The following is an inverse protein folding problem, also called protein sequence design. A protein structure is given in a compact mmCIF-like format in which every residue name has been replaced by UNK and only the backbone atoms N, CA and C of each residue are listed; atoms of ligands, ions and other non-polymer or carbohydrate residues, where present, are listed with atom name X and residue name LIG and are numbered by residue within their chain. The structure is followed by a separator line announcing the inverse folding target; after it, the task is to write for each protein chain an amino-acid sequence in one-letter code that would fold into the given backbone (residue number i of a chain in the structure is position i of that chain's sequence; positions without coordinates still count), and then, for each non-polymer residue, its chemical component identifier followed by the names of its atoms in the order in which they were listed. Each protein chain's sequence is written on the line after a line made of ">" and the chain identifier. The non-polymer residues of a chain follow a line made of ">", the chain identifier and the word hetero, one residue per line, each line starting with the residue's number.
data_IF_626245881258
#
_entry.id   IF_626245881258
#
_cell.length_a   1.000
_cell.length_b   1.000
_cell.length_c   1.000
_cell.angle_alpha   90.00
_cell.angle_beta   90.00
_cell.angle_gamma   90.00
#
_symmetry.space_group_name_H-M   'P 1'
#
loop_
_entity.id
_entity.type
_entity.pdbx_description
1 polymer ?
#
# COMPACT_ATOMS: atom_id res chain seq x y z
N UNK A 1 49.25 -37.65 45.27
CA UNK A 1 48.81 -38.28 44.35
C UNK A 1 47.12 -37.69 44.32
N UNK A 2 46.27 -38.09 45.52
CA UNK A 2 45.23 -37.41 45.37
C UNK A 2 44.59 -36.03 45.23
N UNK A 3 45.42 -34.99 46.00
CA UNK A 3 45.32 -33.40 45.52
C UNK A 3 45.47 -32.74 44.83
N UNK A 4 46.59 -33.66 43.57
CA UNK A 4 47.25 -33.00 42.34
C UNK A 4 46.00 -33.47 41.44
N UNK A 5 45.38 -34.72 41.22
CA UNK A 5 44.09 -35.08 40.51
C UNK A 5 43.22 -34.19 40.57
N UNK A 6 42.60 -33.87 41.90
CA UNK A 6 41.64 -33.07 42.52
C UNK A 6 41.85 -31.68 41.78
N UNK A 7 42.73 -31.19 41.74
CA UNK A 7 42.81 -30.16 41.39
C UNK A 7 42.60 -29.47 39.69
N UNK A 8 43.36 -30.83 39.35
CA UNK A 8 43.23 -30.85 37.62
C UNK A 8 41.80 -30.55 37.47
N UNK A 9 41.49 -32.19 37.83
CA UNK A 9 39.51 -32.04 37.78
C UNK A 9 38.90 -30.75 38.25
N UNK A 10 39.18 -29.77 38.64
CA UNK A 10 38.58 -28.96 39.44
C UNK A 10 39.01 -27.63 37.70
N UNK A 11 40.59 -27.35 37.58
CA UNK A 11 40.69 -26.71 37.04
C UNK A 11 39.55 -27.11 35.19
N UNK A 12 40.15 -28.45 34.63
CA UNK A 12 39.47 -28.67 33.49
C UNK A 12 37.81 -28.60 33.81
N UNK A 13 37.06 -28.74 35.02
CA UNK A 13 36.16 -28.39 35.08
C UNK A 13 35.23 -26.70 34.61
N UNK A 14 36.25 -25.84 35.21
CA UNK A 14 36.39 -24.30 35.09
C UNK A 14 36.60 -23.83 33.52
N UNK A 15 37.72 -24.65 33.15
CA UNK A 15 38.17 -24.26 31.66
C UNK A 15 36.69 -24.83 30.55
N UNK A 16 36.28 -25.75 30.62
CA UNK A 16 35.13 -26.79 30.47
C UNK A 16 33.74 -25.69 30.57
N UNK A 17 33.62 -25.41 31.97
CA UNK A 17 32.55 -24.68 32.16
C UNK A 17 32.56 -23.03 31.33
N UNK A 18 33.37 -22.49 31.47
CA UNK A 18 34.04 -21.21 30.85
C UNK A 18 33.81 -21.17 28.94
N UNK A 19 34.25 -22.51 28.60
CA UNK A 19 34.23 -22.52 27.01
C UNK A 19 32.86 -23.15 26.80
N UNK A 20 31.75 -23.67 27.37
CA UNK A 20 30.70 -24.05 27.48
C UNK A 20 29.73 -22.08 27.66
N UNK A 21 29.76 -21.63 28.24
CA UNK A 21 29.52 -20.11 28.33
C UNK A 21 30.11 -19.28 27.27
N UNK A 22 31.15 -19.27 26.64
CA UNK A 22 31.70 -18.48 25.54
C UNK A 22 30.41 -18.83 24.24
N UNK A 23 30.37 -20.34 24.26
CA UNK A 23 29.41 -20.91 22.72
C UNK A 23 28.23 -20.51 23.15
N UNK A 24 27.60 -20.57 24.15
CA UNK A 24 26.36 -20.30 24.53
C UNK A 24 26.18 -18.37 24.34
N UNK A 25 27.11 -17.70 24.93
CA UNK A 25 26.87 -16.30 25.17
C UNK A 25 25.81 -15.53 23.72
N UNK A 26 26.56 -16.08 22.51
CA UNK A 26 25.95 -15.36 21.02
C UNK A 26 24.33 -16.13 21.17
N UNK A 27 24.29 -16.87 21.36
CA UNK A 27 22.73 -17.40 21.47
C UNK A 27 22.05 -16.90 22.36
N UNK A 28 22.53 -16.68 23.35
CA UNK A 28 21.51 -16.12 24.42
C UNK A 28 21.31 -14.54 24.25
N UNK A 29 22.22 -14.30 23.66
CA UNK A 29 22.43 -12.70 23.11
C UNK A 29 20.97 -12.31 22.02
N UNK A 30 21.63 -13.75 20.69
CA UNK A 30 20.45 -13.50 19.87
C UNK A 30 19.05 -13.65 20.11
N UNK A 31 18.42 -14.53 21.37
CA UNK A 31 17.58 -14.83 21.72
C UNK A 31 16.93 -14.07 22.16
N UNK A 32 17.58 -12.83 23.08
CA UNK A 32 16.77 -12.67 23.65
C UNK A 32 17.30 -10.58 22.83
N UNK A 33 17.65 -10.77 21.87
CA UNK A 33 17.43 -9.74 21.11
C UNK A 33 16.48 -9.62 20.53
N UNK A 34 16.00 -10.56 19.90
CA UNK A 34 14.91 -11.21 19.00
C UNK A 34 13.35 -11.05 19.88
N UNK A 35 13.79 -11.96 21.40
CA UNK A 35 12.02 -11.88 22.15
C UNK A 35 11.83 -10.94 22.84
N UNK A 36 12.58 -9.85 23.34
CA UNK A 36 12.27 -9.07 24.34
C UNK A 36 13.12 -7.68 24.01
N UNK A 37 14.07 -8.07 22.70
CA UNK A 37 14.69 -6.38 22.59
C UNK A 37 15.72 -6.29 23.35
N UNK A 38 16.80 -5.48 22.29
CA UNK A 38 18.33 -5.26 23.58
C UNK A 38 18.56 -3.63 23.12
N UNK A 39 19.13 -3.30 24.25
CA UNK A 39 19.96 -1.64 24.19
C UNK A 39 21.40 -1.75 24.39
N UNK A 40 22.00 -1.51 23.46
CA UNK A 40 23.66 -2.00 23.89
C UNK A 40 24.44 -1.33 23.17
N UNK A 41 25.54 -1.13 23.46
CA UNK A 41 26.38 -0.30 22.92
C UNK A 41 26.34 -0.41 21.23
N UNK A 42 26.26 -1.81 20.96
CA UNK A 42 26.44 -2.96 19.83
C UNK A 42 25.10 -2.88 18.93
N UNK A 43 24.29 -2.84 19.41
CA UNK A 43 22.88 -3.24 18.94
C UNK A 43 21.95 -2.48 19.85
N UNK A 44 20.92 -1.66 19.10
CA UNK A 44 19.88 -1.42 19.58
C UNK A 44 18.76 -1.65 18.92
N UNK A 45 17.74 -2.76 19.57
CA UNK A 45 16.80 -2.99 18.90
C UNK A 45 15.68 -3.20 20.05
N UNK A 46 14.74 -2.45 19.36
CA UNK A 46 13.41 -2.14 20.28
C UNK A 46 12.96 -3.68 19.83
N UNK A 47 11.94 -3.59 21.19
CA UNK A 47 10.67 -4.54 20.96
C UNK A 47 9.79 -4.73 19.72
N UNK A 48 9.76 -5.25 18.62
CA UNK A 48 8.61 -5.06 17.56
C UNK A 48 7.39 -5.69 17.50
N UNK A 49 6.66 -5.20 16.76
CA UNK A 49 5.13 -5.97 16.37
C UNK A 49 5.32 -7.38 15.77
N UNK A 50 4.58 -7.67 16.06
CA UNK A 50 4.78 -9.46 15.68
C UNK A 50 5.02 -9.39 13.94
N UNK A 51 4.14 -8.93 13.42
CA UNK A 51 4.33 -8.21 11.88
C UNK A 51 5.79 -7.90 11.09
N UNK A 52 6.90 -7.57 11.95
CA UNK A 52 7.98 -7.38 11.31
C UNK A 52 8.53 -8.55 11.73
N UNK A 53 7.97 -9.73 12.21
CA UNK A 53 9.00 -10.99 12.47
C UNK A 53 8.84 -12.12 11.61
N UNK A 54 7.29 -11.68 11.58
CA UNK A 54 6.67 -13.04 9.88
C UNK A 54 6.76 -12.32 8.71
N UNK A 55 7.66 -12.62 8.13
CA UNK A 55 7.58 -12.58 6.77
C UNK A 55 6.79 -14.12 6.26
N UNK A 56 6.00 -14.00 5.08
CA UNK A 56 5.72 -15.33 4.38
C UNK A 56 5.59 -15.27 2.91
N UNK A 57 5.91 -16.18 2.30
CA UNK A 57 5.40 -16.43 0.15
C UNK A 57 4.05 -15.84 0.48
N UNK A 58 3.67 -15.11 -0.67
CA UNK A 58 2.20 -14.80 -1.28
C UNK A 58 1.92 -15.87 -2.22
N UNK A 59 1.21 -16.85 -2.29
CA UNK A 59 0.35 -17.09 -3.47
C UNK A 59 -0.70 -16.94 -3.95
N UNK A 60 -0.69 -15.90 -5.20
CA UNK A 60 -1.97 -15.74 -5.87
C UNK A 60 -2.60 -16.52 -5.88
N UNK A 61 -4.22 -16.13 -6.09
CA UNK A 61 -5.34 -17.52 -6.23
C UNK A 61 -4.50 -17.45 -7.85
N UNK A 62 -5.55 -18.71 -8.38
CA UNK A 62 -5.45 -19.09 -9.87
C UNK A 62 -6.35 -18.02 -10.67
N UNK A 63 -5.33 -17.35 -10.95
CA UNK A 63 -5.32 -15.83 -12.42
C UNK A 63 -5.40 -16.64 -13.58
N UNK A 64 -6.23 -16.87 -14.56
CA UNK A 64 -6.09 -17.32 -15.38
C UNK A 64 -5.00 -16.16 -16.14
N UNK A 65 -3.79 -16.57 -16.73
CA UNK A 65 -2.69 -15.84 -17.08
C UNK A 65 -3.71 -15.22 -18.26
N UNK A 66 -3.41 -13.84 -18.63
CA UNK A 66 -4.04 -13.20 -19.46
C UNK A 66 -2.82 -13.42 -20.47
N UNK A 67 -2.35 -14.29 -20.77
CA UNK A 67 -1.65 -14.86 -21.87
C UNK A 67 -2.41 -16.09 -22.64
N UNK A 68 -3.30 -17.54 -21.91
CA UNK A 68 -3.77 -18.42 -22.35
C UNK A 68 -5.46 -17.95 -22.90
N UNK A 69 -6.57 -17.25 -22.70
CA UNK A 69 -7.62 -17.13 -23.05
C UNK A 69 -7.85 -15.68 -24.05
N UNK A 70 -8.00 -16.18 -25.02
CA UNK A 70 -8.32 -14.66 -25.71
C UNK A 70 -9.54 -14.13 -25.75
N UNK A 71 -10.27 -14.66 -24.75
CA UNK A 71 -11.43 -13.18 -23.85
C UNK A 71 -11.16 -13.00 -23.20
N UNK A 72 -10.12 -13.25 -21.87
CA UNK A 72 -9.67 -12.05 -21.16
C UNK A 72 -8.91 -11.64 -21.42
N UNK A 73 -8.04 -11.61 -22.63
CA UNK A 73 -7.07 -10.88 -23.23
C UNK A 73 -7.80 -9.55 -23.53
N UNK A 74 -9.27 -9.80 -24.03
CA UNK A 74 -9.61 -8.95 -24.39
C UNK A 74 -10.05 -7.59 -23.33
N UNK A 75 -10.40 -8.00 -22.14
CA UNK A 75 -10.92 -7.56 -21.20
C UNK A 75 -10.03 -6.33 -20.46
N UNK A 76 -8.30 -7.14 -20.77
CA UNK A 76 -7.79 -6.75 -19.92
C UNK A 76 -6.28 -6.13 -20.72
N UNK A 77 -5.68 -4.87 -21.09
CA UNK A 77 -4.80 -4.32 -21.84
C UNK A 77 -4.00 -4.18 -21.06
N UNK A 78 -2.33 -4.53 -21.12
CA UNK A 78 -1.52 -3.83 -20.69
C UNK A 78 -0.99 -2.82 -20.91
N UNK A 79 -0.55 -2.04 -19.93
CA UNK A 79 -0.10 -0.32 -20.69
C UNK A 79 0.99 0.25 -19.89
N UNK A 80 1.99 1.05 -20.57
CA UNK A 80 3.30 1.50 -20.08
C UNK A 80 2.64 2.68 -19.54
N UNK A 81 2.78 2.62 -17.97
CA UNK A 81 2.25 3.72 -16.88
C UNK A 81 2.78 4.08 -15.99
N UNK A 82 3.43 5.53 -16.45
CA UNK A 82 4.62 6.06 -15.46
C UNK A 82 5.99 5.03 -15.26
N UNK A 83 6.54 4.18 -14.76
CA UNK A 83 7.71 3.28 -14.61
C UNK A 83 7.16 1.78 -14.34
N UNK A 84 6.18 1.77 -14.99
CA UNK A 84 5.12 0.43 -14.50
C UNK A 84 4.19 -0.05 -16.01
N UNK A 85 4.33 -1.14 -16.48
CA UNK A 85 3.49 -1.91 -16.78
C UNK A 85 2.71 -2.63 -16.16
N UNK A 86 1.59 -2.18 -16.52
CA UNK A 86 0.30 -2.29 -15.42
C UNK A 86 -1.01 -2.75 -16.46
N UNK A 87 -1.94 -3.72 -16.19
CA UNK A 87 -3.10 -4.53 -16.83
C UNK A 87 -4.22 -3.19 -16.14
N UNK A 88 -5.22 -2.37 -17.36
CA UNK A 88 -6.17 -1.58 -17.37
C UNK A 88 -7.05 -2.48 -18.00
N UNK A 89 -8.48 -2.65 -17.60
CA UNK A 89 -9.82 -2.69 -18.15
C UNK A 89 -10.27 -1.81 -19.22
N UNK A 90 -10.53 -1.95 -20.56
CA UNK A 90 -10.81 -1.77 -21.33
C UNK A 90 -11.72 -1.82 -21.96
N UNK A 91 -12.66 -3.16 -22.03
CA UNK A 91 -13.93 -3.57 -22.34
C UNK A 91 -14.39 -4.75 -21.15
N UNK A 92 -13.96 -4.28 -20.04
CA UNK A 92 -14.42 -4.92 -18.96
C UNK A 92 -16.21 -4.67 -18.81
N UNK A 93 -16.97 -5.51 -18.68
CA UNK A 93 -17.97 -5.72 -18.64
C UNK A 93 -18.76 -5.07 -16.95
N UNK A 94 -18.32 -5.69 -16.15
CA UNK A 94 -18.53 -5.17 -14.89
C UNK A 94 -17.66 -4.06 -14.18
N UNK A 95 -16.24 -3.61 -15.03
CA UNK A 95 -15.76 -2.94 -14.06
C UNK A 95 -14.80 -1.49 -15.17
N UNK A 96 -14.99 -0.39 -14.41
CA UNK A 96 -14.39 0.90 -15.14
C UNK A 96 -13.52 1.27 -14.34
N UNK A 97 -13.09 2.43 -15.32
CA UNK A 97 -11.64 2.49 -14.81
C UNK A 97 -11.66 4.60 -14.98
N UNK A 98 -11.37 4.49 -14.06
CA UNK A 98 -11.03 6.81 -13.46
C UNK A 98 -9.84 7.17 -13.54
N UNK A 99 -8.90 8.24 -13.85
CA UNK A 99 -8.25 8.17 -13.33
C UNK A 99 -8.19 8.99 -11.82
N UNK A 100 -6.99 8.68 -11.15
CA UNK A 100 -6.62 9.06 -9.65
C UNK A 100 -4.98 10.18 -9.51
N UNK A 101 -5.56 11.31 -9.20
CA UNK A 101 -4.21 12.22 -9.42
C UNK A 101 -4.69 12.70 -7.93
N UNK A 102 -3.25 12.46 -7.23
CA UNK A 102 -3.14 13.74 -5.95
C UNK A 102 -2.01 14.28 -5.95
N UNK A 103 -1.81 15.29 -4.91
CA UNK A 103 -0.57 16.12 -5.40
C UNK A 103 0.31 15.46 -4.40
N UNK A 104 1.51 15.74 -4.68
CA UNK A 104 2.93 14.65 -3.91
C UNK A 104 3.69 16.00 -4.33
N UNK A 105 4.82 15.46 -3.57
CA UNK A 105 6.03 16.22 -3.21
C UNK A 105 6.98 16.82 -4.50
N UNK A 106 6.22 17.64 -4.94
CA UNK A 106 7.04 18.34 -6.25
C UNK A 106 6.31 18.00 -7.85
N UNK A 107 6.10 16.62 -7.77
CA UNK A 107 5.21 15.97 -8.61
C UNK A 107 3.80 15.83 -7.91
N UNK A 108 2.62 15.27 -9.39
CA UNK A 108 1.92 14.95 -8.90
C UNK A 108 1.58 13.25 -8.63
N UNK A 109 1.53 12.54 -7.53
CA UNK A 109 0.82 10.94 -7.46
C UNK A 109 -0.33 10.67 -8.53
N UNK A 110 0.30 9.61 -9.12
CA UNK A 110 -0.49 9.26 -10.62
C UNK A 110 -0.98 8.04 -10.07
N UNK A 111 -1.74 7.63 -10.13
CA UNK A 111 -3.27 6.53 -9.91
C UNK A 111 -4.49 6.29 -10.95
N UNK A 112 -5.17 4.90 -10.59
CA UNK A 112 -6.51 4.49 -10.91
C UNK A 112 -7.44 4.25 -10.17
N UNK A 113 -8.89 4.17 -10.19
CA UNK A 113 -9.67 4.17 -9.38
C UNK A 113 -10.79 2.78 -10.03
N UNK A 114 -11.00 2.02 -9.75
CA UNK A 114 -11.89 0.82 -10.20
C UNK A 114 -13.00 0.45 -9.71
N UNK A 115 -13.86 0.72 -10.01
CA UNK A 115 -15.32 0.86 -9.72
C UNK A 115 -16.05 -0.37 -10.51
N UNK A 116 -17.49 -1.15 -9.97
CA UNK A 116 -18.20 -1.80 -10.30
C UNK A 116 -19.17 -1.25 -11.20
N UNK A 117 -20.27 -1.71 -11.57
CA UNK A 117 -21.29 -1.28 -12.11
C UNK A 117 -22.28 -0.60 -11.25
N UNK A 118 -22.78 -1.00 -10.41
CA UNK A 118 -23.35 -0.35 -9.05
C UNK A 118 -22.34 1.29 -8.74
N UNK A 119 -21.17 1.58 -9.26
CA UNK A 119 -20.32 2.44 -8.92
C UNK A 119 -19.84 2.28 -7.78
N UNK A 120 -19.42 1.56 -7.22
CA UNK A 120 -18.60 1.02 -5.73
C UNK A 120 -17.31 1.26 -6.43
N UNK A 121 -16.40 1.57 -5.67
CA UNK A 121 -15.05 1.54 -5.66
C UNK A 121 -14.36 0.18 -4.92
N UNK A 122 -13.86 -0.71 -5.83
CA UNK A 122 -13.74 -2.15 -5.60
C UNK A 122 -11.92 -2.18 -5.68
N UNK A 123 -11.34 -1.30 -6.16
CA UNK A 123 -9.91 -1.19 -6.48
C UNK A 123 -9.49 0.07 -6.70
N UNK A 124 -8.48 0.59 -5.91
CA UNK A 124 -7.35 1.77 -6.47
C UNK A 124 -5.96 1.46 -6.32
N UNK A 125 -5.18 2.55 -7.25
CA UNK A 125 -4.12 1.99 -7.05
C UNK A 125 -3.32 3.23 -6.95
N UNK A 126 -1.94 3.74 -6.45
CA UNK A 126 -1.18 4.72 -6.61
C UNK A 126 -0.02 4.88 -6.63
N UNK A 127 0.70 5.09 -7.70
CA UNK A 127 2.45 5.52 -7.58
C UNK A 127 3.02 6.61 -7.21
N UNK A 128 3.72 6.10 -6.08
CA UNK A 128 4.47 6.61 -4.83
C UNK A 128 5.94 7.17 -5.47
N UNK A 129 6.19 6.90 -6.64
CA UNK A 129 7.90 6.75 -7.28
C UNK A 129 8.43 6.23 -6.47
N UNK A 130 10.32 6.56 -6.93
CA UNK A 130 11.39 5.89 -6.84
C UNK A 130 12.03 6.52 -5.38
N UNK A 131 12.49 5.32 -4.56
CA UNK A 131 13.72 5.75 -3.46
C UNK A 131 14.95 4.94 -3.68
N UNK A 132 16.27 5.43 -3.52
CA UNK A 132 17.29 5.01 -3.61
C UNK A 132 17.23 4.04 -2.13
N UNK A 133 16.95 2.40 -2.32
CA UNK A 133 17.31 1.58 -1.22
C UNK A 133 19.38 1.31 -0.92
N UNK A 134 19.34 1.90 0.47
CA UNK A 134 20.66 1.85 1.08
C UNK A 134 21.00 0.51 2.23
N UNK A 135 22.05 0.10 1.83
CA UNK A 135 21.94 -0.90 3.28
C UNK A 135 22.82 -0.43 3.97
N UNK A 136 21.89 0.51 5.22
CA UNK A 136 22.72 1.08 6.32
C UNK A 136 23.54 -0.15 7.07
N UNK A 137 24.21 -1.06 6.76
CA UNK A 137 24.45 -1.49 7.99
C UNK A 137 25.90 -0.77 8.76
N UNK A 138 25.99 0.13 8.93
CA UNK A 138 26.98 1.47 9.58
C UNK A 138 26.31 2.10 10.27
N UNK A 139 24.72 2.02 10.84
CA UNK A 139 24.20 2.03 12.24
C UNK A 139 24.31 1.79 13.03
N UNK A 140 24.34 0.75 13.27
CA UNK A 140 24.82 -0.03 14.20
C UNK A 140 26.07 -0.53 14.40
N UNK A 141 26.79 -0.49 15.62
CA UNK A 141 28.40 -1.08 15.57
C UNK A 141 28.05 -2.73 15.31
N UNK A 142 27.68 -3.20 16.04
CA UNK A 142 27.99 -4.55 15.79
C UNK A 142 27.50 -5.04 14.04
N UNK A 143 26.95 -4.36 13.28
CA UNK A 143 26.90 -4.54 11.39
C UNK A 143 27.89 -4.12 10.75
N UNK A 144 28.58 -2.75 11.72
CA UNK A 144 30.13 -2.65 11.16
C UNK A 144 31.41 -3.33 10.98
N UNK A 145 31.28 -4.23 11.91
CA UNK A 145 32.43 -4.94 12.47
C UNK A 145 32.18 -5.68 10.95
N UNK A 146 33.70 -5.79 10.52
CA UNK A 146 33.93 -5.94 9.23
C UNK A 146 33.71 -7.32 8.76
N UNK A 147 33.82 -8.79 9.67
CA UNK A 147 33.49 -10.10 9.70
C UNK A 147 31.98 -9.85 9.50
N UNK A 148 30.56 -9.36 10.03
CA UNK A 148 29.47 -9.11 10.17
C UNK A 148 29.28 -8.47 8.83
N UNK A 149 29.97 -7.68 8.48
CA UNK A 149 29.21 -6.30 7.18
C UNK A 149 29.52 -7.33 6.33
N UNK A 150 31.03 -8.40 5.91
CA UNK A 150 31.66 -8.80 4.47
C UNK A 150 30.95 -10.00 4.29
N UNK A 151 30.01 -11.00 5.70
CA UNK A 151 28.72 -11.51 5.72
C UNK A 151 27.29 -11.03 5.80
N UNK A 152 27.07 -9.52 5.70
CA UNK A 152 25.78 -9.42 4.73
C UNK A 152 26.24 -8.99 3.55
N UNK A 153 26.98 -8.43 3.34
CA UNK A 153 27.49 -8.30 1.99
C UNK A 153 27.54 -9.10 1.01
N UNK A 154 28.30 -10.25 1.21
CA UNK A 154 28.03 -11.57 0.70
C UNK A 154 26.83 -12.00 -0.21
N UNK A 155 25.78 -11.88 0.66
CA UNK A 155 24.29 -11.67 -0.22
C UNK A 155 24.24 -10.46 -0.69
N UNK A 156 23.38 -10.61 -2.38
CA UNK A 156 23.28 -9.71 -3.57
C UNK A 156 21.93 -8.64 -2.67
N UNK A 157 21.97 -7.40 -3.36
CA UNK A 157 21.18 -6.24 -2.71
C UNK A 157 19.58 -6.93 -2.81
N UNK A 158 19.19 -7.69 -4.04
CA UNK A 158 18.32 -8.62 -4.31
C UNK A 158 17.39 -9.20 -3.82
N UNK A 159 18.10 -10.40 -2.95
CA UNK A 159 18.41 -11.40 -2.17
C UNK A 159 18.06 -10.85 -0.96
N UNK A 160 18.53 -9.69 -0.31
CA UNK A 160 18.61 -9.14 1.12
C UNK A 160 17.13 -8.33 0.97
N UNK A 161 16.73 -7.57 -0.16
CA UNK A 161 15.73 -6.97 -0.31
C UNK A 161 14.68 -8.27 0.19
N UNK A 162 14.63 -9.54 -0.72
CA UNK A 162 13.68 -10.26 -0.75
C UNK A 162 13.51 -10.71 0.29
N UNK A 163 14.66 -11.05 0.84
CA UNK A 163 14.27 -11.70 2.53
C UNK A 163 14.01 -10.57 3.71
N UNK A 164 13.84 -9.53 3.23
CA UNK A 164 12.97 -8.62 4.39
C UNK A 164 11.55 -8.67 4.36
N UNK A 165 10.98 -8.99 3.02
CA UNK A 165 9.27 -9.63 3.16
C UNK A 165 9.13 -11.01 3.07
N UNK A 166 9.78 -12.05 3.03
CA UNK A 166 9.40 -13.27 3.08
C UNK A 166 9.80 -14.15 4.21
N UNK A 167 10.98 -13.77 4.67
CA UNK A 167 11.57 -14.57 5.76
C UNK A 167 11.08 -14.51 7.29
N UNK A 168 10.75 -15.47 8.04
CA UNK A 168 10.25 -15.38 9.22
C UNK A 168 11.07 -15.96 10.27
N UNK A 169 11.54 -15.05 11.16
CA UNK A 169 12.64 -14.97 12.07
C UNK A 169 11.75 -15.49 13.69
N UNK A 170 10.36 -15.44 13.72
CA UNK A 170 10.59 -15.66 15.06
C UNK A 170 9.87 -17.25 15.57
N UNK A 171 9.33 -18.46 14.22
CA UNK A 171 8.40 -19.59 14.85
C UNK A 171 9.57 -20.44 15.04
N UNK A 172 10.96 -19.75 14.68
CA UNK A 172 12.42 -21.15 14.96
C UNK A 172 13.03 -20.46 16.08
N UNK A 173 12.45 -19.75 17.42
CA UNK A 173 12.82 -19.53 18.39
C UNK A 173 12.35 -20.27 19.58
N UNK A 174 11.53 -21.12 19.63
CA UNK A 174 10.69 -21.81 20.43
C UNK A 174 11.45 -23.04 20.63
N UNK A 175 12.03 -24.06 19.28
CA UNK A 175 12.19 -25.28 19.59
C UNK A 175 14.06 -25.15 20.22
N UNK A 176 14.02 -23.91 20.88
CA UNK A 176 15.37 -23.13 21.17
C UNK A 176 15.95 -23.79 22.53
N UNK A 177 15.97 -24.86 23.24
CA UNK A 177 16.70 -25.64 24.16
C UNK A 177 18.37 -25.13 23.84
N UNK A 178 18.91 -25.24 25.31
CA UNK A 178 20.07 -24.77 25.97
C UNK A 178 20.86 -26.27 24.83
N UNK A 179 20.30 -27.52 25.13
CA UNK A 179 20.90 -28.50 25.32
C UNK A 179 20.93 -29.37 23.83
N UNK A 180 19.90 -28.66 22.75
CA UNK A 180 20.06 -29.06 21.50
C UNK A 180 20.78 -28.50 20.33
N UNK A 181 21.38 -27.47 20.96
CA UNK A 181 22.86 -26.74 20.18
C UNK A 181 24.10 -27.85 20.04
N UNK A 182 24.07 -28.59 21.41
CA UNK A 182 25.47 -29.57 21.41
C UNK A 182 24.98 -30.93 20.76
N UNK A 183 23.57 -31.58 20.31
CA UNK A 183 23.18 -32.57 20.31
C UNK A 183 22.82 -32.47 18.53
N UNK A 184 22.88 -31.34 18.43
CA UNK A 184 21.50 -31.14 16.92
C UNK A 184 22.49 -30.03 15.98
N UNK A 185 23.87 -30.21 15.54
CA UNK A 185 24.05 -29.01 14.56
C UNK A 185 23.34 -27.99 14.42
N UNK A 186 23.23 -26.92 15.87
CA UNK A 186 22.33 -25.76 15.64
C UNK A 186 21.60 -25.24 14.87
N UNK A 187 19.99 -25.31 14.75
CA UNK A 187 19.00 -24.60 13.55
C UNK A 187 19.78 -23.50 12.94
N UNK A 188 20.28 -22.30 13.63
CA UNK A 188 20.95 -21.46 13.30
C UNK A 188 22.61 -20.86 13.22
N UNK A 189 23.38 -21.11 12.08
CA UNK A 189 24.46 -20.30 12.35
C UNK A 189 25.01 -19.19 12.99
N UNK A 190 26.18 -18.44 13.30
CA UNK A 190 26.54 -17.48 13.91
C UNK A 190 26.07 -16.59 12.82
N UNK A 191 26.33 -17.39 11.68
CA UNK A 191 25.99 -16.25 10.53
C UNK A 191 24.66 -16.06 9.98
N UNK A 192 24.04 -16.44 10.61
CA UNK A 192 22.42 -16.67 10.03
C UNK A 192 21.73 -15.55 11.27
N UNK A 193 22.62 -15.89 12.18
CA UNK A 193 21.84 -15.25 13.59
C UNK A 193 21.98 -13.61 13.01
N UNK A 194 23.43 -13.14 12.78
CA UNK A 194 24.12 -11.67 12.60
C UNK A 194 23.04 -11.21 11.64
N UNK A 195 22.45 -12.00 10.39
CA UNK A 195 21.72 -11.65 9.11
C UNK A 195 20.54 -11.51 9.41
N UNK A 196 19.53 -12.49 10.84
CA UNK A 196 18.11 -11.96 11.14
C UNK A 196 18.15 -10.94 11.78
N UNK A 197 18.90 -10.60 12.86
CA UNK A 197 19.13 -9.11 13.69
C UNK A 197 19.47 -7.85 12.37
N UNK A 198 20.29 -8.05 11.61
CA UNK A 198 20.02 -7.32 10.54
C UNK A 198 19.02 -6.91 9.53
N UNK A 199 18.19 -8.31 9.53
CA UNK A 199 17.07 -8.15 9.03
C UNK A 199 15.84 -7.73 9.88
N UNK A 200 15.72 -7.47 11.34
CA UNK A 200 14.69 -7.35 12.08
C UNK A 200 15.20 -5.63 12.32
N UNK A 201 16.67 -5.27 11.81
CA UNK A 201 17.02 -4.12 12.15
C UNK A 201 16.24 -3.06 10.91
N UNK A 202 16.30 -3.74 9.73
CA UNK A 202 16.02 -3.29 8.82
C UNK A 202 14.59 -3.00 8.01
N UNK A 203 13.66 -3.87 9.15
CA UNK A 203 12.80 -3.63 8.19
C UNK A 203 11.54 -2.79 9.04
N UNK A 204 11.94 -2.13 10.46
CA UNK A 204 11.27 -1.22 10.81
C UNK A 204 11.77 0.37 10.54
N UNK A 205 13.24 0.42 9.89
CA UNK A 205 13.50 1.28 8.97
C UNK A 205 12.92 1.81 7.88
N UNK A 206 12.40 0.90 7.14
CA UNK A 206 12.16 0.38 6.12
C UNK A 206 10.47 1.43 6.06
N UNK A 207 10.27 0.39 7.02
CA UNK A 207 8.03 0.73 7.25
C UNK A 207 7.98 1.41 8.46
N UNK A 208 8.51 2.08 9.38
CA UNK A 208 7.92 2.68 10.31
C UNK A 208 6.92 3.03 10.02
N UNK A 209 6.68 4.37 8.66
CA UNK A 209 5.66 4.84 8.89
C UNK A 209 3.92 4.62 8.29
N UNK A 210 4.30 2.76 8.35
CA UNK A 210 3.34 2.58 7.98
C UNK A 210 3.13 1.50 9.15
N UNK A 211 1.57 1.35 9.66
CA UNK A 211 1.09 -0.21 10.36
C UNK A 211 0.58 -0.76 10.13
N UNK A 212 1.99 -1.73 9.43
CA UNK A 212 1.79 -2.98 8.88
C UNK A 212 1.16 -4.45 9.70
N UNK A 213 0.19 -4.60 9.18
CA UNK A 213 -0.55 -6.10 9.64
C UNK A 213 0.15 -7.43 9.11
N UNK A 214 0.79 -7.23 7.89
CA UNK A 214 1.86 -8.72 7.45
C UNK A 214 2.72 -8.08 6.37
N UNK A 215 3.35 -9.02 6.69
CA UNK A 215 4.52 -8.92 5.40
C UNK A 215 4.58 -9.96 4.67
N UNK A 216 4.59 -9.95 3.19
CA UNK A 216 4.48 -10.71 2.27
C UNK A 216 5.26 -10.79 0.85
N UNK A 217 5.80 -12.00 0.13
CA UNK A 217 6.80 -11.93 -1.02
C UNK A 217 6.07 -12.45 -1.97
N UNK A 218 6.05 -11.76 -2.68
CA UNK A 218 5.89 -12.39 -4.22
C UNK A 218 6.70 -12.90 -5.18
N UNK A 219 6.97 -14.39 -4.96
CA UNK A 219 7.90 -14.72 -5.67
C UNK A 219 7.96 -14.44 -7.12
N UNK A 220 7.14 -14.76 -7.87
CA UNK A 220 6.89 -14.95 -9.20
C UNK A 220 7.58 -13.19 -10.20
N UNK A 221 6.82 -11.89 -9.62
CA UNK A 221 7.28 -10.82 -9.94
C UNK A 221 8.35 -10.17 -8.77
N UNK A 222 8.99 -10.77 -7.80
CA UNK A 222 9.81 -10.38 -6.79
C UNK A 222 9.47 -9.33 -5.94
N UNK A 223 8.19 -8.90 -5.57
CA UNK A 223 7.86 -7.85 -4.98
C UNK A 223 7.48 -8.12 -3.99
N UNK A 224 8.02 -7.18 -2.92
CA UNK A 224 7.35 -7.00 -1.46
C UNK A 224 6.11 -6.34 -1.09
N UNK A 225 5.39 -7.05 -0.13
CA UNK A 225 4.11 -6.96 -0.29
C UNK A 225 3.85 -6.47 1.29
N UNK A 226 3.58 -5.35 1.60
CA UNK A 226 3.28 -5.05 3.14
C UNK A 226 1.56 -4.48 3.32
N UNK A 227 0.58 -5.51 3.81
CA UNK A 227 -0.46 -5.13 4.27
C UNK A 227 -0.85 -3.91 5.62
N UNK A 228 -1.36 -3.31 5.27
CA UNK A 228 -1.79 -2.11 6.51
C UNK A 228 -2.65 -1.37 6.64
N UNK A 229 -3.39 -1.46 7.94
CA UNK A 229 -4.36 -0.33 8.32
C UNK A 229 -5.04 0.75 7.16
N UNK A 230 -6.56 0.30 6.53
CA UNK A 230 -6.72 1.32 6.39
C UNK A 230 -7.93 2.90 7.15
N UNK A 231 -7.59 3.73 7.34
CA UNK A 231 -8.63 4.76 7.74
C UNK A 231 -9.97 4.23 7.05
N UNK A 232 -10.28 3.51 6.76
CA UNK A 232 -11.96 3.19 6.07
C UNK A 232 -11.39 1.52 6.40
N UNK A 233 -11.98 1.16 7.33
CA UNK A 233 -12.49 -0.17 7.99
C UNK A 233 -13.22 -1.08 6.86
N UNK A 234 -13.88 -0.78 5.80
CA UNK A 234 -14.39 -1.51 4.58
C UNK A 234 -13.56 -1.33 3.32
N UNK A 235 -11.61 -1.04 3.72
CA UNK A 235 -10.88 -1.23 2.42
C UNK A 235 -9.80 -1.93 3.19
N UNK A 236 -8.95 -2.50 2.78
CA UNK A 236 -7.59 -3.17 3.17
C UNK A 236 -6.86 -2.44 1.95
N UNK A 237 -5.54 -1.96 2.56
CA UNK A 237 -4.42 -1.09 2.15
C UNK A 237 -3.14 -1.88 2.03
N UNK A 238 -2.55 -1.74 0.71
CA UNK A 238 -1.62 -2.64 0.74
C UNK A 238 -0.03 -1.69 0.05
N UNK A 239 1.14 -1.94 0.51
CA UNK A 239 2.00 -1.33 -0.56
C UNK A 239 2.80 -2.47 -0.75
N UNK A 240 2.34 -2.24 -2.25
CA UNK A 240 3.52 -2.97 -3.16
C UNK A 240 5.41 -2.14 -3.26
N UNK A 241 6.06 -2.93 -3.21
CA UNK A 241 7.13 -2.57 -3.31
C UNK A 241 7.99 -3.92 -4.47
N UNK A 242 8.96 -2.75 -5.47
CA UNK A 242 9.71 -3.36 -6.34
C UNK A 242 11.14 -2.75 -6.39
N UNK A 243 11.89 -3.97 -6.09
CA UNK A 243 13.50 -3.77 -6.31
C UNK A 243 13.99 -3.15 -7.69
N UNK A 244 14.49 -2.62 -8.33
CA UNK A 244 15.13 -2.35 -9.71
C UNK A 244 16.41 -1.60 -9.49
N UNK A 245 17.20 -2.02 -9.67
CA UNK A 245 19.03 -0.82 -9.98
C UNK A 245 19.36 -0.67 -8.78
N UNK A 246 18.94 -0.91 -7.58
CA UNK A 246 19.10 0.21 -6.18
C UNK A 246 18.11 1.07 -5.82
N UNK A 247 17.15 1.07 -6.63
CA UNK A 247 15.70 1.99 -6.54
C UNK A 247 14.80 0.61 -6.44
N UNK A 248 13.67 1.60 -4.99
CA UNK A 248 13.04 0.63 -4.72
C UNK A 248 11.39 1.87 -5.05
N UNK A 249 10.74 1.20 -5.90
CA UNK A 249 9.77 1.49 -6.49
C UNK A 249 8.35 1.24 -5.61
N UNK A 250 7.30 2.24 -5.44
CA UNK A 250 6.33 1.56 -4.11
C UNK A 250 4.91 2.32 -5.24
N UNK A 251 4.03 1.27 -4.89
CA UNK A 251 2.50 1.30 -5.22
C UNK A 251 2.25 1.30 -4.10
N UNK A 252 0.95 2.05 -3.91
CA UNK A 252 0.14 1.59 -3.05
C UNK A 252 -1.32 1.07 -3.81
N UNK A 253 -1.75 0.49 -2.96
CA UNK A 253 -2.95 -0.48 -2.97
C UNK A 253 -4.43 -0.68 -2.30
N UNK A 254 -5.60 0.41 -2.75
CA UNK A 254 -6.44 -0.15 -1.92
C UNK A 254 -7.62 -0.70 -2.40
N UNK A 255 -8.24 -2.32 -1.69
CA UNK A 255 -9.03 -3.04 -2.14
C UNK A 255 -10.07 -3.18 -1.24
N UNK A 256 -11.51 -3.32 -1.57
CA UNK A 256 -12.41 -3.59 -0.99
C UNK A 256 -12.78 -4.59 -0.35
N UNK A 257 -12.79 -4.47 1.01
CA UNK A 257 -12.86 -6.00 2.01
C UNK A 257 -14.26 -6.92 1.44
N UNK A 258 -13.72 -7.66 1.75
CA UNK A 258 -15.24 -9.40 1.01
C UNK A 258 -15.50 -8.67 -0.28
N UNK A 259 -15.06 -8.13 -1.18
CA UNK A 259 -15.51 -8.25 -2.55
C UNK A 259 -14.68 -9.15 -3.23
N UNK A 260 -14.83 -9.98 -3.87
CA UNK A 260 -14.46 -11.10 -4.89
C UNK A 260 -13.93 -10.41 -6.15
N UNK A 261 -14.63 -9.48 -6.60
CA UNK A 261 -14.07 -8.63 -7.81
C UNK A 261 -12.64 -8.24 -7.70
N UNK A 262 -12.94 -7.27 -6.36
CA UNK A 262 -11.81 -6.42 -6.13
C UNK A 262 -10.50 -7.30 -5.86
N UNK A 263 -10.62 -8.53 -5.42
CA UNK A 263 -9.48 -9.40 -4.74
C UNK A 263 -8.77 -10.08 -6.36
N UNK A 264 -9.92 -10.46 -6.98
CA UNK A 264 -9.43 -11.02 -8.45
C UNK A 264 -8.58 -9.54 -9.23
N UNK A 265 -9.53 -8.09 -9.24
CA UNK A 265 -8.61 -7.77 -9.91
C UNK A 265 -6.88 -6.90 -9.33
N UNK A 266 -6.81 -7.17 -7.63
CA UNK A 266 -5.97 -7.22 -7.37
C UNK A 266 -4.51 -8.34 -7.25
N UNK A 267 -5.06 -9.27 -7.82
CA UNK A 267 -4.23 -10.65 -8.26
C UNK A 267 -3.87 -10.43 -9.72
N UNK A 268 -4.81 -10.06 -10.83
CA UNK A 268 -4.39 -10.03 -12.21
C UNK A 268 -3.37 -8.46 -12.12
N UNK A 269 -3.45 -7.68 -11.61
CA UNK A 269 -2.68 -6.81 -11.27
C UNK A 269 -1.20 -6.95 -10.72
N UNK A 270 -1.48 -7.55 -9.84
CA UNK A 270 0.07 -7.86 -9.12
C UNK A 270 1.21 -8.93 -10.47
N UNK A 271 0.01 -10.04 -11.19
CA UNK A 271 0.38 -11.20 -11.45
C UNK A 271 1.10 -10.42 -13.05
N UNK A 272 0.65 -9.38 -13.50
CA UNK A 272 0.63 -8.43 -14.89
C UNK A 272 1.83 -7.15 -14.21
N UNK A 273 1.76 -6.85 -13.22
CA UNK A 273 2.59 -5.75 -12.85
C UNK A 273 4.26 -5.66 -13.09
N UNK A 274 5.03 -5.41 -13.68
CA UNK A 274 6.76 -5.29 -14.50
C UNK A 274 7.22 -3.52 -14.57
N UNK A 275 8.43 -3.77 -13.89
CA UNK A 275 8.80 -2.35 -14.53
C UNK A 275 9.35 -1.87 -15.89
N UNK A 276 8.98 -0.50 -16.21
CA UNK A 276 9.74 -0.32 -17.58
C UNK A 276 10.15 1.41 -17.32
N UNK A 277 11.66 1.57 -17.83
CA UNK A 277 11.07 2.48 -17.27
C UNK A 277 10.60 3.86 -18.33
N UNK A 278 9.68 5.11 -17.24
CA UNK A 278 9.72 5.63 -18.28
C UNK A 278 10.07 6.79 -19.18
N UNK A 279 9.87 7.16 -20.22
CA UNK A 279 10.51 7.72 -21.55
C UNK A 279 9.17 8.71 -22.25
N UNK A 280 9.81 9.69 -22.83
CA UNK A 280 9.24 10.73 -23.17
C UNK A 280 8.57 9.85 -24.88
N UNK A 281 9.51 9.32 -25.42
CA UNK A 281 8.97 8.43 -26.12
C UNK A 281 7.87 7.39 -26.20
N UNK A 282 7.73 6.76 -24.96
CA UNK A 282 6.63 6.06 -24.18
C UNK A 282 5.24 6.92 -24.19
N UNK A 283 5.33 8.08 -24.10
CA UNK A 283 4.33 8.81 -24.13
C UNK A 283 3.56 8.93 -25.67
N UNK A 284 4.79 9.32 -26.57
CA UNK A 284 4.62 9.03 -27.81
C UNK A 284 3.97 7.91 -28.48
N UNK A 285 4.40 6.70 -27.66
CA UNK A 285 3.91 5.38 -28.60
C UNK A 285 2.40 4.95 -28.25
N UNK A 286 2.39 5.18 -27.11
CA UNK A 286 1.03 5.10 -26.70
C UNK A 286 -0.19 5.92 -27.49
N UNK A 287 0.28 7.48 -27.22
CA UNK A 287 -0.74 8.42 -28.32
C UNK A 287 -0.26 7.93 -29.32
N UNK A 288 0.32 7.33 -30.27
CA UNK A 288 0.14 7.31 -31.82
C UNK A 288 -1.06 5.87 -31.96
N UNK A 289 -0.77 4.92 -30.81
CA UNK A 289 -1.87 3.96 -30.76
C UNK A 289 -3.20 4.44 -30.17
N UNK A 290 -3.31 5.64 -29.59
CA UNK A 290 -4.66 6.02 -29.56
C UNK A 290 -5.42 6.78 -30.90
N UNK A 291 -4.39 7.62 -31.18
CA UNK A 291 -4.63 8.17 -32.60
C UNK A 291 -5.16 7.26 -33.85
N UNK A 292 -4.80 6.08 -33.92
CA UNK A 292 -5.15 4.94 -35.00
C UNK A 292 -6.40 4.19 -34.10
N UNK A 293 -6.62 4.93 -32.91
CA UNK A 293 -8.32 4.27 -32.90
C UNK A 293 -9.56 4.70 -33.17
N UNK A 294 -10.31 3.82 -33.95
CA UNK A 294 -11.89 4.77 -34.61
C UNK A 294 -11.93 5.82 -33.59
N UNK A 295 -13.12 7.12 -34.25
CA UNK A 295 -13.50 8.14 -33.59
C UNK A 295 -14.33 7.64 -32.31
N UNK A 296 -15.33 6.73 -32.23
CA UNK A 296 -16.10 6.77 -31.34
C UNK A 296 -15.39 5.92 -30.17
N UNK A 297 -14.34 4.99 -30.48
CA UNK A 297 -13.53 4.61 -29.45
C UNK A 297 -12.34 5.70 -28.82
N UNK A 298 -12.55 6.48 -29.52
CA UNK A 298 -11.04 7.61 -28.85
C UNK A 298 -12.68 8.61 -27.97
N UNK A 299 -13.28 8.63 -28.09
CA UNK A 299 -14.14 9.53 -26.88
C UNK A 299 -14.82 8.37 -25.94
N UNK A 300 -15.10 7.29 -25.81
CA UNK A 300 -15.33 6.28 -24.73
C UNK A 300 -14.17 6.06 -23.83
N UNK A 301 -14.26 4.93 -23.06
CA UNK A 301 -13.60 5.14 -21.70
C UNK A 301 -11.78 3.89 -22.33
N UNK A 302 -12.23 3.23 -23.20
CA UNK A 302 -10.82 2.93 -23.85
C UNK A 302 -10.07 3.92 -24.70
N UNK A 303 -10.20 5.06 -25.76
CA UNK A 303 -9.30 6.26 -25.76
C UNK A 303 -9.16 7.01 -24.30
N UNK A 304 -9.62 6.91 -23.30
CA UNK A 304 -9.57 7.91 -22.16
C UNK A 304 -8.47 6.87 -21.73
N UNK A 305 -7.92 5.89 -21.46
CA UNK A 305 -7.06 5.35 -20.64
C UNK A 305 -5.67 5.61 -21.05
N UNK A 306 -5.92 5.26 -22.98
CA UNK A 306 -4.63 5.66 -23.76
C UNK A 306 -4.17 6.95 -23.35
N UNK A 307 -4.90 8.01 -23.19
CA UNK A 307 -4.67 9.46 -22.93
C UNK A 307 -4.17 9.71 -21.81
N UNK A 308 -4.61 8.86 -20.93
CA UNK A 308 -4.15 9.16 -19.51
C UNK A 308 -2.81 8.45 -18.99
N UNK A 309 -2.88 6.94 -19.71
CA UNK A 309 -1.69 6.27 -19.55
C UNK A 309 -0.29 7.22 -20.65
N UNK A 310 -0.40 7.49 -21.99
CA UNK A 310 0.53 9.05 -22.86
C UNK A 310 0.64 9.95 -21.40
N UNK A 311 -0.20 10.46 -20.91
CA UNK A 311 0.26 11.67 -20.32
C UNK A 311 0.62 11.05 -18.63
N UNK A 312 1.02 10.02 -18.35
CA UNK A 312 1.27 9.58 -16.57
C UNK A 312 3.21 9.89 -17.30
N UNK A 313 3.70 9.92 -18.58
CA UNK A 313 5.00 10.24 -18.67
C UNK A 313 5.18 11.56 -19.00
N UNK A 314 4.80 12.52 -19.40
CA UNK A 314 4.63 13.68 -19.31
C UNK A 314 3.56 14.78 -18.59
N UNK A 315 3.53 14.54 -17.43
CA UNK A 315 3.01 15.23 -16.29
C UNK A 315 2.85 16.39 -16.49
N UNK A 316 4.15 17.27 -16.71
CA UNK A 316 4.01 18.49 -16.66
C UNK A 316 3.44 19.63 -17.97
N UNK A 317 3.23 18.48 -19.01
CA UNK A 317 2.88 19.18 -20.62
C UNK A 317 1.24 19.53 -20.31
N UNK A 318 1.31 21.06 -20.02
CA UNK A 318 -0.51 21.85 -20.01
C UNK A 318 -0.93 21.39 -21.41
N UNK A 319 -0.37 21.45 -22.34
CA UNK A 319 -0.79 20.93 -24.04
C UNK A 319 -1.81 19.80 -24.37
N UNK A 320 -0.89 18.61 -23.13
CA UNK A 320 -1.48 17.43 -23.50
C UNK A 320 -2.47 17.64 -22.53
N UNK A 321 -2.60 17.79 -21.54
CA UNK A 321 -3.32 17.71 -20.11
C UNK A 321 -4.68 18.39 -20.97
N UNK A 322 -4.57 19.66 -21.42
CA UNK A 322 -5.57 20.08 -22.12
C UNK A 322 -6.43 19.30 -23.51
N UNK A 323 -5.05 18.74 -24.17
CA UNK A 323 -6.08 17.88 -25.31
C UNK A 323 -6.84 16.51 -24.37
N UNK A 324 -6.37 16.67 -23.61
CA UNK A 324 -7.07 15.25 -23.39
C UNK A 324 -8.55 15.53 -22.30
N UNK A 325 -8.59 16.82 -22.22
CA UNK A 325 -9.93 17.22 -20.97
C UNK A 325 -10.66 17.80 -22.00
N UNK A 326 -10.26 18.13 -23.77
CA UNK A 326 -10.94 18.81 -24.75
C UNK A 326 -11.57 17.37 -25.68
N UNK A 327 -10.93 16.19 -25.32
CA UNK A 327 -11.64 14.95 -25.87
C UNK A 327 -12.49 14.55 -25.04
N UNK A 328 -12.23 14.33 -23.72
CA UNK A 328 -13.37 14.18 -22.88
C UNK A 328 -14.34 14.75 -22.77
N UNK A 329 -14.46 16.17 -23.16
CA UNK A 329 -15.76 16.78 -23.03
C UNK A 329 -17.09 16.14 -23.97
N UNK A 330 -16.19 15.59 -25.18
CA UNK A 330 -16.95 15.08 -26.37
C UNK A 330 -17.65 13.58 -25.59
N UNK A 331 -17.03 13.13 -24.61
CA UNK A 331 -17.39 11.57 -24.42
C UNK A 331 -18.96 11.49 -23.57
N UNK A 332 -19.66 10.20 -23.31
CA UNK A 332 -20.89 10.26 -22.81
C UNK A 332 -20.78 9.89 -21.15
N UNK A 333 -19.87 9.97 -20.32
CA UNK A 333 -19.29 9.89 -18.91
C UNK A 333 -18.13 11.06 -18.51
N UNK A 334 -18.74 12.12 -18.58
CA UNK A 334 -17.63 13.22 -18.72
C UNK A 334 -17.24 13.28 -17.51
N UNK A 335 -17.95 13.49 -16.44
CA UNK A 335 -17.79 14.13 -15.47
C UNK A 335 -16.96 13.19 -13.82
N UNK A 336 -17.11 12.17 -13.93
CA UNK A 336 -15.97 11.36 -13.59
C UNK A 336 -15.08 10.48 -13.62
N UNK A 337 -14.63 10.98 -15.24
CA UNK A 337 -13.28 11.07 -15.99
C UNK A 337 -12.69 12.28 -15.61
N UNK A 338 -13.48 13.26 -15.75
CA UNK A 338 -12.78 14.78 -16.38
C UNK A 338 -12.52 15.48 -14.56
N UNK A 339 -13.12 15.04 -13.21
CA UNK A 339 -13.06 16.03 -11.84
C UNK A 339 -11.17 15.86 -12.12
N UNK A 340 -11.01 14.81 -11.45
CA UNK A 340 -9.86 14.38 -11.21
C UNK A 340 -8.87 15.39 -12.26
N UNK A 341 -8.86 15.09 -13.49
CA UNK A 341 -7.86 16.42 -14.27
C UNK A 341 -7.90 17.81 -13.93
N UNK A 342 -9.92 18.17 -13.96
CA UNK A 342 -9.80 19.28 -13.94
C UNK A 342 -9.33 19.60 -12.37
N UNK A 343 -9.45 19.47 -11.43
CA UNK A 343 -9.33 19.25 -9.70
C UNK A 343 -7.07 19.83 -10.27
N UNK A 344 -6.40 18.69 -11.14
CA UNK A 344 -4.83 18.68 -10.98
C UNK A 344 -4.87 19.83 -11.83
N UNK A 345 -5.56 20.18 -12.97
CA UNK A 345 -5.24 21.51 -13.84
C UNK A 345 -5.47 22.38 -12.97
N UNK A 346 -6.44 22.95 -12.64
CA UNK A 346 -6.83 24.29 -11.60
C UNK A 346 -5.80 23.94 -10.51
N UNK A 347 -5.41 23.31 -9.93
CA UNK A 347 -4.41 23.65 -8.77
C UNK A 347 -3.01 23.63 -9.15
N UNK A 348 -2.82 23.26 -10.17
CA UNK A 348 -1.20 23.55 -10.54
C UNK A 348 -0.84 24.48 -11.73
N UNK A 349 -1.94 24.97 -12.51
CA UNK A 349 -2.39 26.01 -13.70
C UNK A 349 -2.36 27.14 -13.18
N UNK A 350 -3.75 27.30 -12.37
CA UNK A 350 -4.88 28.12 -11.90
C UNK A 350 -6.03 28.34 -13.13
N UNK A 351 -6.42 27.16 -13.56
CA UNK A 351 -7.18 26.97 -15.08
C UNK A 351 -7.55 25.82 -15.30
N UNK A 352 -8.94 25.76 -15.80
CA UNK A 352 -9.55 24.21 -16.18
C UNK A 352 -9.33 23.84 -17.24
N UNK A 353 -9.15 24.65 -18.14
CA UNK A 353 -7.92 24.60 -19.73
C UNK A 353 -9.32 23.43 -20.28
N UNK A 354 -10.43 24.16 -20.01
CA UNK A 354 -11.66 23.83 -21.17
C UNK A 354 -11.71 24.45 -22.03
N UNK A 355 -12.47 24.38 -23.02
CA UNK A 355 -12.51 24.89 -24.69
C UNK A 355 -13.40 26.14 -24.56
N UNK A 356 -14.44 26.00 -24.07
CA UNK A 356 -15.52 26.97 -23.10
C UNK A 356 -14.76 28.19 -22.43
N UNK A 357 -14.56 29.55 -22.77
CA UNK A 357 -14.37 30.67 -22.39
C UNK A 357 -14.83 30.82 -20.94
N UNK A 358 -15.77 30.23 -20.11
CA UNK A 358 -16.61 30.76 -19.23
C UNK A 358 -17.01 29.39 -18.43
N UNK A 359 -16.15 28.99 -18.06
CA UNK A 359 -16.32 27.37 -17.51
C UNK A 359 -16.61 27.28 -15.88
N UNK A 360 -16.03 28.06 -15.23
CA UNK A 360 -15.92 28.03 -13.87
C UNK A 360 -17.26 27.97 -13.35
N UNK A 361 -18.12 28.71 -13.58
CA UNK A 361 -19.43 29.01 -12.80
C UNK A 361 -20.12 28.11 -13.14
N UNK A 362 -20.31 27.30 -14.57
CA UNK A 362 -21.27 26.17 -14.95
C UNK A 362 -20.87 25.06 -14.17
N UNK A 363 -19.60 24.55 -14.36
CA UNK A 363 -18.81 23.63 -13.79
C UNK A 363 -19.24 23.58 -12.72
N UNK A 364 -18.47 24.61 -11.48
CA UNK A 364 -18.76 24.44 -10.20
C UNK A 364 -20.47 24.80 -9.82
N UNK A 365 -21.15 24.74 -10.37
CA UNK A 365 -22.63 24.86 -10.34
C UNK A 365 -23.60 23.24 -10.64
N UNK A 366 -22.85 23.15 -11.70
CA UNK A 366 -22.89 21.18 -12.24
C UNK A 366 -22.65 20.34 -11.07
N UNK A 367 -21.08 20.73 -10.70
CA UNK A 367 -20.24 20.05 -9.93
C UNK A 367 -21.19 19.87 -8.76
N UNK A 368 -21.77 21.15 -8.12
CA UNK A 368 -22.50 21.27 -7.14
C UNK A 368 -23.79 20.75 -7.17
N UNK A 369 -24.52 20.96 -7.88
CA UNK A 369 -26.36 19.82 -8.20
C UNK A 369 -26.12 18.57 -8.75
N UNK A 370 -25.26 17.76 -8.93
CA UNK A 370 -24.49 16.79 -8.96
C UNK A 370 -24.26 16.43 -7.79
N UNK A 371 -23.65 17.07 -6.98
CA UNK A 371 -23.01 16.28 -5.48
C UNK A 371 -24.26 16.46 -4.59
N UNK A 372 -25.01 17.60 -4.93
CA UNK A 372 -26.54 17.39 -4.05
C UNK A 372 -27.38 16.42 -4.85
N UNK A 373 -27.50 16.24 -5.83
CA UNK A 373 -28.33 14.39 -6.63
C UNK A 373 -27.40 13.56 -5.99
N UNK A 374 -26.38 13.18 -5.80
CA UNK A 374 -25.91 12.28 -5.31
C UNK A 374 -26.06 12.06 -3.73
N UNK A 375 -25.88 13.36 -3.02
CA UNK A 375 -26.40 12.70 -1.59
C UNK A 375 -27.56 12.94 -0.81
N UNK A 376 -28.95 13.27 -2.07
CA UNK A 376 -30.10 12.92 -2.16
C UNK A 376 -30.38 11.25 -2.77
N UNK A 377 -29.61 10.82 -3.70
CA UNK A 377 -29.56 9.70 -3.79
C UNK A 377 -29.32 8.70 -3.09
N UNK A 378 -28.48 8.91 -2.32
CA UNK A 378 -27.15 8.27 -1.40
C UNK A 378 -28.59 8.01 -0.06
N UNK A 379 -29.20 9.56 0.29
CA UNK A 379 -30.17 9.37 1.47
C UNK A 379 -31.33 8.39 1.15
N UNK A 380 -32.10 8.20 -0.43
CA UNK A 380 -32.96 7.65 -0.70
C UNK A 380 -33.31 6.23 -0.60
N UNK A 381 -31.84 5.64 -0.99
CA UNK A 381 -31.09 4.56 -1.46
C UNK A 381 -31.13 3.55 0.04
N UNK A 382 -30.82 4.77 1.11
CA UNK A 382 -31.21 3.73 2.39
C UNK A 382 -32.32 3.48 3.65
N UNK A 383 -33.20 2.92 2.90
CA UNK A 383 -34.74 3.04 3.70
C UNK A 383 -34.23 1.57 5.38
N UNK A 384 -33.09 2.54 6.34
CA UNK A 384 -32.89 2.07 7.20
C UNK A 384 -31.35 2.35 7.58
N UNK A 385 -31.19 3.33 8.95
CA UNK A 385 -30.37 3.80 9.46
C UNK A 385 -30.28 5.16 9.55
N UNK A 386 -31.60 5.42 10.60
CA UNK A 386 -31.75 6.59 11.82
C UNK A 386 -31.12 6.36 12.76
N UNK A 387 -30.01 7.20 12.80
CA UNK A 387 -29.70 6.98 14.45
C UNK A 387 -27.99 6.29 14.90
N UNK A 388 -27.20 6.81 14.48
CA UNK A 388 -25.92 6.85 15.34
C UNK A 388 -24.80 7.91 14.59
N UNK A 389 -24.96 8.83 15.08
CA UNK A 389 -23.62 9.98 14.69
C UNK A 389 -23.48 10.96 16.06
N UNK A 390 -23.45 9.90 17.19
CA UNK A 390 -22.97 10.55 18.57
C UNK A 390 -21.34 11.36 18.35
N UNK A 391 -20.87 12.13 17.61
CA UNK A 391 -19.11 12.90 17.74
C UNK A 391 -19.32 14.22 18.91
N UNK A 392 -19.20 13.59 20.44
CA UNK A 392 -18.66 14.50 20.63
C UNK A 392 -19.27 15.93 21.09
N UNK A 393 -19.74 16.51 21.86
CA UNK A 393 -20.12 17.35 22.78
C UNK A 393 -20.05 17.39 24.45
N UNK A 394 -19.43 17.91 24.83
CA UNK A 394 -18.89 18.25 26.35
C UNK A 394 -20.17 18.55 27.24
N UNK A 395 -20.26 17.77 28.45
CA UNK A 395 -21.39 17.65 29.00
C UNK A 395 -22.53 18.77 29.55
N UNK A 396 -22.15 20.08 29.77
CA UNK A 396 -22.50 21.16 30.11
C UNK A 396 -23.61 21.34 28.86
N UNK A 397 -23.05 21.45 27.43
CA UNK A 397 -24.00 21.83 26.45
C UNK A 397 -24.78 20.81 26.08
N UNK A 398 -25.09 19.37 25.95
CA UNK A 398 -25.88 18.67 26.40
C UNK A 398 -27.22 18.59 27.32
N UNK A 399 -26.71 18.88 28.46
CA UNK A 399 -27.71 19.43 29.05
C UNK A 399 -29.05 20.73 28.49
N UNK A 400 -28.24 21.66 28.35
CA UNK A 400 -28.97 22.84 27.93
C UNK A 400 -29.69 22.49 26.63
N UNK A 401 -29.35 21.92 25.93
CA UNK A 401 -29.42 21.34 24.55
C UNK A 401 -31.01 20.86 24.86
N UNK A 402 -30.57 19.47 25.54
CA UNK A 402 -32.10 18.77 26.12
C UNK A 402 -32.90 19.44 26.84
N UNK A 403 -32.63 20.67 27.83
CA UNK A 403 -33.61 21.45 28.59
C UNK A 403 -34.23 22.43 27.23
N UNK A 404 -33.55 22.81 26.21
CA UNK A 404 -34.63 23.60 25.19
C UNK A 404 -35.28 22.64 24.33
N UNK A 405 -34.80 21.23 24.15
CA UNK A 405 -36.03 20.46 23.40
C UNK A 405 -37.23 19.94 24.48
N UNK A 406 -36.75 19.55 25.59
CA UNK A 406 -38.19 19.45 26.28
C UNK A 406 -38.84 20.78 26.39
N UNK A 407 -38.64 21.80 26.19
CA UNK A 407 -39.47 22.85 26.44
C UNK A 407 -39.95 23.19 25.00
N UNK A 408 -39.61 22.85 24.21
CA UNK A 408 -40.10 23.04 22.53
C UNK A 408 -41.56 21.92 22.72
N UNK A 409 -41.15 20.55 22.83
CA UNK A 409 -41.99 19.46 23.00
C UNK A 409 -43.33 20.32 23.71
N UNK A 410 -43.14 20.68 25.17
CA UNK A 410 -44.24 20.94 25.82
C UNK A 410 -45.28 22.10 25.46
N UNK A 411 -45.06 23.05 24.41
CA UNK A 411 -45.29 24.22 23.57
C UNK A 411 -46.53 23.57 22.41
N UNK A 412 -45.84 22.47 21.63
CA UNK A 412 -46.59 22.21 20.77
C UNK A 412 -47.89 20.86 21.21
N UNK A 413 -47.67 20.23 22.23
CA UNK A 413 -48.38 19.34 23.08
C UNK A 413 -49.90 20.13 23.56
N UNK A 414 -49.09 21.09 24.21
CA UNK A 414 -50.66 22.17 24.68
C UNK A 414 -51.12 23.24 23.37
N UNK A 415 -50.53 23.24 22.60
CA UNK A 415 -51.53 23.75 21.28
C UNK A 415 -51.98 22.54 20.34
N UNK A 416 -51.91 21.49 20.11
CA UNK A 416 -52.68 20.56 20.15
C UNK A 416 -53.98 19.72 21.26
N UNK A 417 -53.38 19.77 21.87
CA UNK A 417 -55.04 19.67 23.33
C UNK A 417 -56.16 21.05 22.55
N UNK A 418 -55.91 22.32 23.07
CA UNK A 418 -56.29 23.51 22.57
C UNK A 418 -56.95 23.18 21.12
N UNK A 419 -57.02 22.73 20.25
CA UNK A 419 -57.07 22.09 18.68
C UNK A 419 -58.07 21.26 19.23
N UNK A 420 -58.67 20.12 19.96
CA UNK A 420 -59.26 19.37 20.22
C UNK A 420 -60.51 19.97 20.71
N UNK A 421 -60.79 20.39 22.07
CA UNK A 421 -61.59 21.54 22.26
C UNK A 421 -62.35 22.37 21.69
N UNK A 422 -62.40 22.84 20.41
CA UNK A 422 -63.30 23.45 19.43
C UNK A 422 -63.94 23.01 18.87
#
# INVERSE_FOLDING_TARGET
>A
MKLKILLISILLLVIGGGFLLVLWAPYHFYKTAVTEGIRSEYLNLGHLSEPYYNGKIEVLGPVVELSESHVEQKLWQIFHFSDFQIPLPLHHPEVNFYPWIEEGDGHPLIGGRFVDQSQIEVFTFTLLGGTPFTLRADKEKLFSLPSVKQLIFRRPAAQIWGDLFRKSIKNDLDDMAPWHYLTRGGHYSLDEMFYNLFLLHMRPELLKQYQIERLKYLETNKLGIAEVYDIDERYTSEYVFMFVNGIVYKIRLRIKKNNALGRSIRDVFLHNLSFEESTVDSSQKIYAAFRNLPYRTRVEQEGMVYLYAAWTHVTDRVEFLREMIQFLERGPEKLRHLRPLYEYAYKRFGDLLSKDSDPSIKLKKKMQEELEQELESAKVTSPNQQEDAGELLHGREREEYLLKKAKFNKVDQDKEEKRLER
#
